data_IF_637252187815
#
_entry.id   IF_637252187815
#
_cell.length_a   1.000
_cell.length_b   1.000
_cell.length_c   1.000
_cell.angle_alpha   90.00
_cell.angle_beta   90.00
_cell.angle_gamma   90.00
#
_symmetry.space_group_name_H-M   'P 1'
#
loop_
_entity.id
_entity.type
_entity.pdbx_description
1 polymer ?
#
# COMPACT_ATOMS: atom_id res chain seq x y z
N UNK A 1 -16.33 20.38 -28.56
CA UNK A 1 -15.83 19.20 -29.56
C UNK A 1 -16.66 18.20 -28.45
N UNK A 2 -17.68 17.68 -28.42
CA UNK A 2 -18.08 16.75 -27.21
C UNK A 2 -17.22 15.38 -27.74
N UNK A 3 -16.64 14.61 -26.66
CA UNK A 3 -16.67 13.21 -27.00
C UNK A 3 -17.30 12.32 -27.24
N UNK A 4 -17.26 11.49 -27.71
CA UNK A 4 -18.37 10.49 -27.90
C UNK A 4 -18.10 9.77 -26.29
N UNK A 5 -18.96 8.98 -25.96
CA UNK A 5 -19.26 8.12 -24.54
C UNK A 5 -17.61 7.03 -24.57
N UNK A 6 -17.57 6.58 -26.63
CA UNK A 6 -16.54 5.82 -27.03
C UNK A 6 -15.14 6.29 -26.75
N UNK A 7 -14.73 7.39 -26.60
CA UNK A 7 -13.69 8.08 -26.75
C UNK A 7 -12.66 8.42 -25.45
N UNK A 8 -13.45 7.85 -24.54
CA UNK A 8 -13.29 8.02 -23.07
C UNK A 8 -12.63 6.75 -22.19
N UNK A 9 -11.45 7.17 -22.46
CA UNK A 9 -10.18 5.85 -22.11
C UNK A 9 -10.18 6.50 -20.30
N UNK A 10 -10.48 5.14 -19.36
CA UNK A 10 -10.34 5.37 -17.99
C UNK A 10 -9.43 6.11 -17.48
N UNK A 11 -8.39 6.52 -18.45
CA UNK A 11 -7.24 6.45 -17.49
C UNK A 11 -6.95 7.90 -17.32
N UNK A 12 -6.16 7.83 -16.26
CA UNK A 12 -6.33 9.18 -15.07
C UNK A 12 -4.75 10.22 -16.26
N UNK A 13 -5.21 11.60 -16.05
CA UNK A 13 -3.97 12.40 -16.45
C UNK A 13 -2.71 11.79 -16.05
N UNK A 14 -1.39 12.26 -16.65
CA UNK A 14 -0.52 11.65 -16.54
C UNK A 14 0.17 12.62 -14.96
N UNK A 15 -0.75 13.57 -14.83
CA UNK A 15 -0.20 14.69 -13.46
C UNK A 15 -0.95 13.61 -12.57
N UNK A 16 -1.96 13.37 -12.35
CA UNK A 16 -2.69 13.12 -11.22
C UNK A 16 -2.14 11.40 -11.09
N UNK A 17 -1.64 10.61 -12.30
CA UNK A 17 -1.04 9.60 -11.65
C UNK A 17 0.25 9.54 -11.28
N UNK A 18 1.09 10.60 -10.97
CA UNK A 18 2.41 11.00 -10.60
C UNK A 18 1.85 11.03 -8.99
N UNK A 19 0.86 11.95 -8.79
CA UNK A 19 0.42 12.08 -7.43
C UNK A 19 0.10 10.54 -6.31
N UNK A 20 -0.72 9.85 -7.20
CA UNK A 20 -1.87 9.26 -6.68
C UNK A 20 -0.62 8.05 -6.37
N UNK A 21 0.57 7.53 -7.33
CA UNK A 21 1.46 6.94 -7.66
C UNK A 21 2.46 7.10 -5.90
N UNK A 22 2.54 8.59 -6.04
CA UNK A 22 3.58 8.76 -4.32
C UNK A 22 2.51 8.39 -3.11
N UNK A 23 1.50 9.19 -3.48
CA UNK A 23 0.14 8.54 -2.28
C UNK A 23 0.35 7.61 -1.57
N UNK A 24 0.29 6.40 -2.62
CA UNK A 24 0.16 5.45 -2.46
C UNK A 24 1.49 4.51 -1.97
N UNK A 25 2.58 4.37 -2.53
CA UNK A 25 3.53 4.73 -1.77
C UNK A 25 4.30 5.46 -0.03
N UNK A 26 3.45 6.40 0.29
CA UNK A 26 3.79 7.12 1.30
C UNK A 26 3.01 6.06 2.30
N UNK A 27 1.63 5.80 1.86
CA UNK A 27 0.94 5.38 2.99
C UNK A 27 1.48 4.00 3.84
N UNK A 28 2.02 3.18 3.65
CA UNK A 28 3.39 2.60 4.14
C UNK A 28 3.95 2.86 5.41
N UNK A 29 5.18 4.27 4.54
CA UNK A 29 5.75 4.92 5.75
C UNK A 29 4.85 5.91 6.73
N UNK A 30 3.16 6.21 6.31
CA UNK A 30 2.68 6.72 7.63
C UNK A 30 2.19 5.87 8.72
N UNK A 31 1.60 4.40 7.89
CA UNK A 31 1.28 3.71 9.16
C UNK A 31 2.77 3.31 9.81
N UNK A 32 3.60 3.16 9.29
CA UNK A 32 5.40 2.81 9.96
C UNK A 32 5.52 3.37 11.37
N UNK A 33 5.54 4.81 11.09
CA UNK A 33 5.57 5.86 11.82
C UNK A 33 4.56 6.14 13.12
N UNK A 34 2.96 5.72 12.41
CA UNK A 34 2.45 5.85 13.96
C UNK A 34 3.06 4.17 14.57
N UNK A 35 3.17 3.42 14.04
CA UNK A 35 3.62 2.29 14.78
C UNK A 35 5.06 2.31 16.18
N UNK A 36 5.63 3.42 14.92
CA UNK A 36 7.54 3.85 15.97
C UNK A 36 6.98 4.99 17.09
N UNK A 37 5.48 5.61 16.68
CA UNK A 37 5.59 6.70 17.86
C UNK A 37 4.85 5.88 19.29
N UNK A 38 4.19 4.69 19.05
CA UNK A 38 3.89 4.18 20.17
C UNK A 38 2.07 4.13 20.02
N UNK A 39 1.68 3.11 19.20
CA UNK A 39 0.10 2.51 19.64
C UNK A 39 0.34 1.87 20.95
N UNK A 40 -0.84 2.28 21.41
CA UNK A 40 -1.79 1.36 22.68
C UNK A 40 -1.62 -0.13 22.72
N UNK A 41 -0.96 -0.75 23.81
CA UNK A 41 -0.66 -2.56 23.40
C UNK A 41 -2.00 -2.76 23.70
N UNK A 42 -2.71 -2.70 24.06
CA UNK A 42 -4.31 -2.71 23.81
C UNK A 42 -5.19 -2.37 22.78
N UNK A 43 -4.60 -2.05 22.14
CA UNK A 43 -5.12 -1.71 20.76
C UNK A 43 -4.72 -2.57 19.60
N UNK A 44 -3.59 -3.24 19.92
CA UNK A 44 -3.00 -4.01 19.04
C UNK A 44 -3.71 -5.23 18.97
N UNK A 45 -4.09 -6.09 17.69
CA UNK A 45 -4.89 -7.26 16.98
C UNK A 45 -3.49 -8.04 17.40
N UNK A 46 -4.33 -9.44 17.72
CA UNK A 46 -3.40 -10.67 17.46
C UNK A 46 -2.14 -11.04 16.92
N UNK A 47 -2.19 -10.60 15.39
CA UNK A 47 -1.16 -10.39 14.32
C UNK A 47 -0.32 -8.96 14.44
N UNK A 48 -0.61 -7.97 15.36
CA UNK A 48 0.17 -6.71 15.58
C UNK A 48 1.16 -7.71 16.71
N UNK A 49 0.73 -8.09 17.47
CA UNK A 49 0.99 -8.80 18.95
C UNK A 49 2.43 -9.82 18.33
N UNK A 50 2.22 -10.41 17.03
CA UNK A 50 3.32 -11.64 16.87
C UNK A 50 4.76 -10.40 16.56
N UNK A 51 5.09 -9.49 16.47
CA UNK A 51 6.30 -8.85 16.21
C UNK A 51 6.57 -7.41 17.36
N UNK A 52 7.46 -6.92 18.07
CA UNK A 52 7.69 -5.86 17.93
C UNK A 52 7.05 -4.72 17.41
N UNK A 53 6.25 -3.36 17.70
CA UNK A 53 6.18 -2.87 17.19
C UNK A 53 6.73 -2.35 16.53
N UNK A 54 7.80 -1.63 16.84
CA UNK A 54 9.28 -1.00 16.41
C UNK A 54 9.84 -1.97 15.08
N UNK A 55 9.67 -3.23 15.19
CA UNK A 55 9.88 -4.45 13.83
C UNK A 55 8.52 -4.35 13.03
N UNK A 56 7.40 -3.97 13.53
CA UNK A 56 6.24 -3.93 12.23
C UNK A 56 6.64 -2.43 12.08
N UNK A 57 6.18 -1.30 12.46
CA UNK A 57 7.04 0.38 12.03
C UNK A 57 8.28 0.23 11.21
N UNK A 58 9.12 -0.50 11.83
CA UNK A 58 10.72 -0.30 10.90
C UNK A 58 10.19 -0.68 9.14
N UNK A 59 9.21 -1.80 9.12
CA UNK A 59 8.76 -3.35 8.00
C UNK A 59 8.44 -1.41 6.88
N UNK A 60 7.35 -1.20 7.71
CA UNK A 60 6.10 -0.58 6.85
C UNK A 60 7.08 0.78 6.27
N UNK A 61 7.70 1.40 7.56
CA UNK A 61 8.95 2.37 6.54
C UNK A 61 10.03 2.07 5.75
N UNK A 62 10.48 0.80 5.76
CA UNK A 62 11.35 0.32 4.98
C UNK A 62 10.65 0.08 3.72
N UNK A 63 9.21 -0.18 3.20
CA UNK A 63 8.67 -0.48 2.47
C UNK A 63 8.28 0.60 1.43
N UNK A 64 7.97 1.50 2.26
CA UNK A 64 7.56 2.94 1.29
C UNK A 64 8.71 3.86 0.93
N UNK A 65 9.77 3.65 2.19
CA UNK A 65 11.24 4.36 1.45
C UNK A 65 11.37 3.40 0.31
N UNK A 66 11.24 2.23 0.05
CA UNK A 66 11.76 1.32 -1.30
C UNK A 66 11.56 2.00 -1.97
N UNK A 67 9.83 1.97 -2.34
CA UNK A 67 8.74 2.46 -2.84
C UNK A 67 9.11 3.83 -3.33
N UNK A 68 8.78 4.94 -2.50
CA UNK A 68 9.11 6.15 -2.70
C UNK A 68 10.28 6.26 -3.40
N UNK A 69 11.33 5.89 -2.92
CA UNK A 69 12.68 5.79 -3.49
C UNK A 69 13.24 5.45 -5.46
N UNK A 70 12.56 4.12 -5.11
CA UNK A 70 12.24 3.88 -6.84
C UNK A 70 11.49 4.63 -7.81
N UNK A 71 10.47 5.23 -7.73
CA UNK A 71 9.89 6.12 -7.96
C UNK A 71 10.38 6.97 -8.58
N UNK A 72 11.07 8.23 -7.83
CA UNK A 72 11.64 8.94 -7.58
C UNK A 72 13.33 8.79 -8.25
N UNK A 73 14.17 7.92 -8.09
CA UNK A 73 15.17 7.57 -8.83
C UNK A 73 15.21 7.11 -10.33
N UNK A 74 14.30 6.69 -10.37
CA UNK A 74 13.64 5.56 -11.60
C UNK A 74 14.34 4.68 -11.41
N UNK A 75 14.04 4.26 -10.65
CA UNK A 75 14.50 2.28 -10.19
C UNK A 75 13.27 1.39 -9.95
N UNK A 76 12.64 0.79 -11.17
CA UNK A 76 11.82 0.41 -11.15
C UNK A 76 11.93 -0.96 -10.16
N UNK A 77 12.82 -1.35 -10.16
CA UNK A 77 12.73 -2.82 -9.20
C UNK A 77 12.76 -2.40 -7.57
N UNK A 78 13.59 -0.95 -7.27
CA UNK A 78 13.33 -1.13 -5.81
C UNK A 78 11.81 -0.41 -5.51
N UNK A 79 11.18 0.20 -6.71
CA UNK A 79 9.84 0.31 -6.39
C UNK A 79 8.83 -0.58 -6.46
N UNK A 80 9.12 -1.59 -7.40
CA UNK A 80 8.05 -2.99 -7.52
C UNK A 80 8.58 -3.65 -6.14
N UNK A 81 9.69 -3.88 -5.73
CA UNK A 81 9.77 -4.57 -4.30
C UNK A 81 9.30 -4.26 -3.11
N UNK A 82 9.51 -2.50 -3.30
CA UNK A 82 8.61 -1.98 -1.91
C UNK A 82 7.40 -2.15 -1.67
N UNK A 83 6.61 -1.64 -3.39
CA UNK A 83 5.08 -2.36 -3.33
C UNK A 83 4.94 -3.57 -2.95
N UNK A 84 5.77 -4.76 -3.87
CA UNK A 84 5.04 -5.92 -3.06
C UNK A 84 5.27 -6.24 -1.15
N UNK A 85 6.29 -5.60 -0.63
CA UNK A 85 6.64 -5.28 0.79
C UNK A 85 4.97 -5.23 1.42
N UNK A 86 5.25 -3.58 0.84
CA UNK A 86 4.02 -2.72 1.36
C UNK A 86 2.70 -3.82 1.27
N UNK A 87 2.26 -4.53 -0.23
CA UNK A 87 1.22 -4.88 -0.32
C UNK A 87 1.21 -6.26 0.89
N UNK A 88 2.41 -6.87 0.73
CA UNK A 88 2.59 -8.40 2.13
C UNK A 88 1.71 -7.66 3.42
N UNK A 89 2.71 -6.30 3.92
CA UNK A 89 2.14 -6.21 5.41
C UNK A 89 0.82 -5.17 5.29
N UNK A 90 0.80 -4.71 4.77
CA UNK A 90 -1.09 -4.00 4.38
C UNK A 90 -1.86 -5.42 4.81
N UNK A 91 -1.82 -6.76 3.48
CA UNK A 91 -2.55 -7.85 3.41
C UNK A 91 -2.88 -8.47 5.08
N UNK A 92 -1.97 -8.58 5.70
CA UNK A 92 -1.32 -9.19 7.02
C UNK A 92 -2.22 -8.42 8.06
N UNK A 93 -1.53 -7.07 8.04
CA UNK A 93 -2.72 -6.32 9.44
C UNK A 93 -4.35 -6.32 8.94
N UNK A 94 -4.51 -6.10 7.50
CA UNK A 94 -5.48 -6.26 7.11
C UNK A 94 -6.71 -7.59 7.61
N UNK A 95 -5.54 -8.65 7.33
CA UNK A 95 -6.24 -10.11 8.33
C UNK A 95 -6.29 -10.03 9.60
N UNK A 96 -4.92 -9.60 9.83
CA UNK A 96 -5.47 -9.10 11.34
C UNK A 96 -6.28 -8.28 12.47
N UNK A 97 -6.98 -6.97 12.08
CA UNK A 97 -7.82 -6.57 12.30
C UNK A 97 -9.19 -7.20 12.00
N UNK A 98 -9.38 -7.30 10.50
CA UNK A 98 -10.40 -8.18 10.21
C UNK A 98 -11.27 -9.79 11.13
N UNK A 99 -9.57 -10.41 11.41
CA UNK A 99 -10.17 -11.42 12.70
C UNK A 99 -10.56 -10.88 13.54
N UNK A 100 -9.98 -9.57 14.28
CA UNK A 100 -10.29 -8.84 15.24
C UNK A 100 -11.55 -8.38 15.60
N UNK A 101 -11.96 -7.89 14.08
CA UNK A 101 -13.33 -7.22 13.81
C UNK A 101 -14.54 -7.78 14.39
N UNK A 102 -14.26 -9.56 13.95
CA UNK A 102 -15.46 -10.43 13.34
C UNK A 102 -15.84 -10.75 14.78
N UNK A 103 -15.28 -10.82 15.49
CA UNK A 103 -15.24 -11.58 17.21
C UNK A 103 -15.90 -10.14 17.93
N UNK A 104 -15.73 -8.61 17.57
CA UNK A 104 -16.37 -7.74 18.92
C UNK A 104 -17.55 -7.42 17.04
N UNK A 105 -18.32 -6.67 18.34
CA UNK A 105 -19.32 -5.98 17.55
C UNK A 105 -18.93 -4.97 16.47
N UNK A 106 -17.75 -5.24 15.90
CA UNK A 106 -16.68 -4.04 15.22
C UNK A 106 -17.28 -4.15 13.25
N UNK A 107 -16.54 -2.95 12.62
CA UNK A 107 -17.34 -2.71 11.93
C UNK A 107 -15.75 -2.93 10.47
N UNK A 108 -16.23 -3.91 9.28
CA UNK A 108 -15.90 -3.95 8.42
C UNK A 108 -14.90 -3.02 7.58
N UNK A 109 -14.64 -1.41 8.02
CA UNK A 109 -14.36 -0.45 7.95
C UNK A 109 -12.58 -0.45 7.52
N UNK A 110 -12.15 -0.66 8.74
CA UNK A 110 -10.87 -0.71 8.96
C UNK A 110 -10.16 -2.24 7.90
N UNK A 111 -10.37 -2.91 8.04
CA UNK A 111 -9.84 -4.20 7.39
C UNK A 111 -9.59 -3.99 5.65
N UNK A 112 -11.50 -3.43 4.99
CA UNK A 112 -11.06 -2.86 3.97
C UNK A 112 -10.55 -2.02 3.40
N UNK A 113 -10.54 -0.91 4.21
CA UNK A 113 -9.22 -0.09 4.15
C UNK A 113 -7.66 -0.49 3.81
N UNK A 114 -6.94 -1.38 4.61
CA UNK A 114 -6.10 -2.23 5.01
C UNK A 114 -5.79 -2.78 3.36
N UNK A 115 -6.99 -3.64 3.26
CA UNK A 115 -6.84 -4.54 2.18
C UNK A 115 -7.06 -3.98 1.02
N UNK A 116 -7.44 -2.32 0.25
CA UNK A 116 -7.24 -1.73 -0.70
C UNK A 116 -6.19 -1.08 -0.74
N UNK A 117 -5.23 -1.13 -0.06
CA UNK A 117 -4.09 -0.18 -0.16
C UNK A 117 -3.31 -1.85 -0.63
N UNK A 118 -3.48 -2.81 0.09
CA UNK A 118 -2.99 -3.85 -0.28
C UNK A 118 -2.57 -4.46 -1.67
N UNK A 119 -4.01 -3.95 -2.40
CA UNK A 119 -3.90 -4.65 -3.38
C UNK A 119 -3.82 -3.65 -4.66
N UNK A 120 -3.91 -2.09 -4.13
CA UNK A 120 -3.64 -1.18 -5.00
C UNK A 120 -1.80 -1.31 -5.47
N UNK A 121 -1.11 -1.84 -3.96
CA UNK A 121 0.41 -2.15 -3.70
C UNK A 121 0.94 -2.80 -5.02
N UNK A 122 0.08 -4.40 -5.11
CA UNK A 122 0.45 -5.12 -5.91
C UNK A 122 0.19 -4.81 -7.35
N UNK A 123 -1.08 -4.29 -7.74
CA UNK A 123 -1.50 -4.22 -8.74
C UNK A 123 -0.47 -2.72 -9.15
N UNK A 124 -0.21 -2.01 -8.69
CA UNK A 124 0.65 -1.25 -8.90
C UNK A 124 2.19 -2.25 -9.20
N UNK A 125 2.59 -2.68 -8.46
CA UNK A 125 3.36 -3.59 -8.66
C UNK A 125 3.72 -3.89 -10.34
N UNK A 126 2.61 -4.66 -10.38
CA UNK A 126 2.39 -5.43 -11.86
C UNK A 126 2.69 -4.83 -12.89
N UNK A 127 1.67 -3.44 -12.75
CA UNK A 127 1.87 -2.53 -13.42
C UNK A 127 3.24 -1.99 -14.15
N UNK A 128 3.81 -2.05 -13.34
CA UNK A 128 5.27 -1.21 -13.35
C UNK A 128 6.60 -2.47 -13.92
N UNK A 129 6.23 -3.66 -13.09
CA UNK A 129 7.05 -4.98 -14.16
C UNK A 129 6.31 -5.28 -15.41
N UNK A 130 4.86 -4.82 -16.13
CA UNK A 130 5.00 -4.84 -17.30
C UNK A 130 5.27 -4.03 -17.90
N UNK A 131 5.39 -2.67 -17.61
CA UNK A 131 6.53 -1.96 -17.98
C UNK A 131 8.02 -1.85 -18.43
N UNK A 132 8.78 -2.25 -17.33
CA UNK A 132 9.96 -2.86 -17.36
C UNK A 132 10.50 -4.04 -18.48
N UNK A 133 9.42 -4.80 -18.28
CA UNK A 133 8.95 -6.05 -19.69
C UNK A 133 8.98 -5.60 -20.94
N UNK A 134 8.44 -4.17 -20.88
CA UNK A 134 8.02 -3.53 -22.35
C UNK A 134 6.49 -4.25 -22.85
N UNK A 135 5.40 -4.87 -22.22
CA UNK A 135 4.42 -4.78 -22.69
C UNK A 135 3.44 -3.82 -22.89
N UNK A 136 2.47 -4.09 -24.25
CA UNK A 136 1.50 -2.86 -24.48
C UNK A 136 0.85 -2.49 -23.01
N UNK A 137 0.68 -1.10 -23.08
CA UNK A 137 -0.46 -0.98 -22.14
C UNK A 137 -1.82 -0.53 -22.79
#
# INVERSE_FOLDING_TARGET
MIKRRSDWTPQLGHRYRRIIAVLLAATPFVAGADFLMGEHAETLTLVERTLPTEVWGGLLVLAGMLAVFGYWCRRPWCCIWGLHLSGALFFTLACGIAWASIDAEGGFRGPWLYLIVSLLSWFAALGYADQVRGKPQ
#
